data_IF_876430434184
#
_entry.id   IF_876430434184
#
_cell.length_a   1.000
_cell.length_b   1.000
_cell.length_c   1.000
_cell.angle_alpha   90.00
_cell.angle_beta   90.00
_cell.angle_gamma   90.00
#
_symmetry.space_group_name_H-M   'P 1'
#
loop_
_entity.id
_entity.type
_entity.pdbx_description
1 polymer ?
#
# COMPACT_ATOMS: atom_id res chain seq x y z
N UNK A 1 -48.40 -46.11 28.32
CA UNK A 1 -47.99 -44.67 28.17
C UNK A 1 -46.70 -44.33 27.87
N UNK A 2 -46.18 -44.09 26.60
CA UNK A 2 -44.54 -43.96 27.04
C UNK A 2 -44.32 -42.26 26.65
N UNK A 3 -43.74 -41.67 28.18
CA UNK A 3 -43.55 -39.92 27.69
C UNK A 3 -41.47 -39.81 26.54
N UNK A 4 -41.92 -39.86 25.70
CA UNK A 4 -40.82 -39.70 24.83
C UNK A 4 -40.16 -37.86 25.21
N UNK A 5 -39.02 -38.51 25.97
CA UNK A 5 -37.86 -36.87 26.25
C UNK A 5 -37.56 -36.27 25.39
N UNK A 6 -38.27 -35.31 24.95
CA UNK A 6 -37.22 -34.27 23.57
C UNK A 6 -36.68 -33.40 24.36
N UNK A 7 -36.42 -33.21 25.41
CA UNK A 7 -35.82 -31.88 25.99
C UNK A 7 -33.91 -31.80 25.76
N UNK A 8 -33.02 -32.96 25.48
CA UNK A 8 -31.96 -33.06 24.86
C UNK A 8 -31.64 -32.71 23.25
N UNK A 9 -32.71 -32.66 22.52
CA UNK A 9 -31.56 -32.52 21.18
C UNK A 9 -32.08 -31.01 20.99
N UNK A 10 -32.79 -30.44 21.91
CA UNK A 10 -33.12 -28.84 21.32
C UNK A 10 -31.66 -28.00 22.05
N UNK A 11 -31.71 -28.10 23.11
CA UNK A 11 -29.98 -27.29 23.62
C UNK A 11 -29.07 -27.68 22.83
N UNK A 12 -28.55 -29.06 22.32
CA UNK A 12 -27.64 -29.15 21.45
C UNK A 12 -27.55 -28.42 20.26
N UNK A 13 -29.04 -27.67 19.54
CA UNK A 13 -29.28 -27.16 18.60
C UNK A 13 -29.16 -25.66 18.85
N UNK A 14 -29.27 -25.34 20.00
CA UNK A 14 -29.22 -23.40 20.02
C UNK A 14 -27.59 -23.71 20.48
N UNK A 15 -26.99 -24.30 21.04
CA UNK A 15 -25.45 -24.32 21.45
C UNK A 15 -24.53 -24.34 19.86
N UNK A 16 -25.05 -25.26 18.94
CA UNK A 16 -24.24 -25.12 17.76
C UNK A 16 -24.44 -24.27 17.01
N UNK A 17 -25.84 -23.34 16.96
CA UNK A 17 -26.07 -22.20 15.67
C UNK A 17 -25.28 -21.00 17.01
N UNK A 18 -25.32 -21.09 17.80
CA UNK A 18 -24.58 -19.72 18.63
C UNK A 18 -23.01 -20.10 18.56
N UNK A 19 -22.09 -20.76 18.70
CA UNK A 19 -21.23 -21.11 18.08
C UNK A 19 -20.68 -20.54 16.64
N UNK A 20 -21.73 -21.39 15.75
CA UNK A 20 -21.47 -20.91 14.29
C UNK A 20 -21.62 -19.33 14.24
N UNK A 21 -22.43 -18.87 15.22
CA UNK A 21 -22.65 -16.98 14.88
C UNK A 21 -21.64 -16.67 15.26
N UNK A 22 -21.02 -17.12 16.62
CA UNK A 22 -19.62 -16.34 16.93
C UNK A 22 -18.36 -16.71 16.27
N UNK A 23 -18.76 -17.68 15.03
CA UNK A 23 -17.15 -18.12 13.80
C UNK A 23 -16.99 -16.96 13.15
N UNK A 24 -18.68 -16.57 12.37
CA UNK A 24 -18.71 -15.37 11.98
C UNK A 24 -18.37 -13.68 12.24
N UNK A 25 -17.42 -13.53 13.55
CA UNK A 25 -17.26 -12.24 13.86
C UNK A 25 -15.91 -12.17 13.97
N UNK A 26 -15.32 -12.91 13.72
CA UNK A 26 -13.73 -12.89 13.42
C UNK A 26 -13.15 -13.15 12.01
N UNK A 27 -13.92 -12.01 11.37
CA UNK A 27 -13.04 -11.50 9.98
C UNK A 27 -12.37 -10.54 11.03
N UNK A 28 -11.42 -10.63 11.22
CA UNK A 28 -10.37 -9.64 11.80
C UNK A 28 -10.62 -8.53 10.15
N UNK A 29 -10.89 -7.49 10.27
CA UNK A 29 -10.31 -6.48 9.40
C UNK A 29 -8.74 -6.18 8.88
N UNK A 30 -8.57 -7.06 7.92
CA UNK A 30 -7.02 -7.24 8.17
C UNK A 30 -6.13 -5.55 7.66
N UNK A 31 -5.03 -5.07 8.58
CA UNK A 31 -4.68 -4.31 8.06
C UNK A 31 -4.53 -3.74 7.12
N UNK A 32 -4.66 -2.95 5.84
CA UNK A 32 -4.18 -2.30 4.88
C UNK A 32 -2.65 -1.54 5.14
N UNK A 33 -1.71 -2.37 4.23
CA UNK A 33 -0.39 -1.57 4.65
C UNK A 33 0.09 -0.71 3.11
N UNK A 34 -0.05 0.39 3.22
CA UNK A 34 0.30 1.14 2.34
C UNK A 34 1.89 1.78 1.91
N UNK A 35 2.89 1.64 1.50
CA UNK A 35 4.14 1.94 0.87
C UNK A 35 3.48 3.26 -0.07
N UNK A 36 4.08 4.23 -0.10
CA UNK A 36 4.33 4.96 -1.03
C UNK A 36 5.36 5.88 -1.01
N UNK A 37 6.04 6.00 -2.81
CA UNK A 37 7.43 6.37 -3.14
C UNK A 37 7.11 7.79 -3.86
N UNK A 38 7.46 8.56 -3.99
CA UNK A 38 8.15 9.11 -5.47
C UNK A 38 8.56 8.77 -6.38
N UNK A 39 8.39 8.68 -7.85
CA UNK A 39 9.97 7.98 -8.88
C UNK A 39 11.21 8.46 -8.44
N UNK A 40 11.88 7.41 -8.52
CA UNK A 40 13.37 7.76 -8.81
C UNK A 40 13.68 8.62 -9.79
N UNK A 41 15.31 9.28 -9.21
CA UNK A 41 15.47 10.03 -10.15
C UNK A 41 15.69 9.75 -11.71
N UNK A 42 15.42 10.67 -12.44
CA UNK A 42 15.07 10.66 -14.14
C UNK A 42 16.04 11.36 -14.51
N UNK A 43 16.08 11.33 -16.04
CA UNK A 43 17.13 11.66 -17.09
C UNK A 43 16.21 13.43 -17.19
N UNK A 44 17.09 14.14 -17.71
CA UNK A 44 16.59 15.77 -18.35
C UNK A 44 15.83 15.38 -19.83
N UNK A 45 15.13 16.05 -20.20
CA UNK A 45 14.78 16.88 -21.57
C UNK A 45 13.80 15.62 -22.35
N UNK A 46 13.62 14.90 -21.72
CA UNK A 46 12.02 14.43 -22.89
C UNK A 46 10.60 14.55 -21.59
N UNK A 47 9.52 14.17 -23.03
CA UNK A 47 8.71 14.28 -22.26
C UNK A 47 7.99 13.67 -21.31
N UNK A 48 8.67 12.09 -21.23
CA UNK A 48 8.30 10.73 -20.64
C UNK A 48 10.15 10.33 -20.23
N UNK A 49 10.90 10.85 -18.96
CA UNK A 49 11.89 10.53 -19.43
C UNK A 49 12.20 9.61 -18.70
N UNK A 50 13.08 8.22 -18.51
CA UNK A 50 13.52 7.06 -18.27
C UNK A 50 14.26 7.71 -16.71
N UNK A 51 14.60 6.01 -15.92
CA UNK A 51 15.30 6.61 -15.10
C UNK A 51 16.80 7.16 -14.87
N UNK A 52 17.61 8.12 -14.71
CA UNK A 52 19.08 7.52 -14.57
C UNK A 52 19.90 6.78 -14.27
N UNK A 53 21.07 6.61 -13.87
CA UNK A 53 21.58 5.93 -13.47
C UNK A 53 21.26 5.44 -11.68
N UNK A 54 21.70 7.13 -10.69
CA UNK A 54 21.21 7.51 -10.13
C UNK A 54 20.07 6.49 -9.67
N UNK A 55 18.99 6.91 -9.97
CA UNK A 55 17.49 6.34 -9.93
C UNK A 55 17.13 5.25 -10.72
N UNK A 56 18.12 3.99 -11.29
CA UNK A 56 18.17 3.09 -11.25
C UNK A 56 18.80 2.05 -9.81
N UNK A 57 20.00 2.43 -9.24
CA UNK A 57 20.32 2.12 -8.06
C UNK A 57 19.34 2.32 -7.34
N UNK A 58 18.60 3.13 -7.27
CA UNK A 58 17.48 3.80 -5.92
C UNK A 58 16.58 2.45 -5.86
N UNK A 59 15.88 2.83 -7.21
CA UNK A 59 15.31 1.68 -7.31
C UNK A 59 15.44 0.24 -7.16
N UNK A 60 16.25 -0.29 -6.79
CA UNK A 60 16.93 -1.65 -6.72
C UNK A 60 16.89 -1.49 -5.09
N UNK A 61 17.63 -0.29 -4.61
CA UNK A 61 17.72 -0.11 -3.01
C UNK A 61 16.23 -0.52 -2.42
N UNK A 62 15.38 0.31 -3.43
CA UNK A 62 13.79 0.05 -3.00
C UNK A 62 13.01 -1.40 -2.76
N UNK A 63 13.75 -2.16 -4.03
CA UNK A 63 13.51 -3.63 -4.13
C UNK A 63 14.05 -3.86 -2.54
N UNK A 64 15.18 -4.04 -2.44
CA UNK A 64 15.65 -4.41 -1.38
C UNK A 64 14.90 -4.01 -0.21
N UNK A 65 15.16 -2.85 0.30
CA UNK A 65 14.55 -2.62 1.32
C UNK A 65 13.19 -2.93 1.43
N UNK A 66 12.10 -3.11 0.66
CA UNK A 66 10.82 -4.19 0.90
C UNK A 66 10.58 -5.35 0.27
N UNK A 67 12.09 -6.15 0.44
CA UNK A 67 12.19 -7.66 0.29
C UNK A 67 11.54 -8.15 1.20
N UNK A 68 10.97 -8.23 2.35
CA UNK A 68 10.27 -8.94 3.39
C UNK A 68 9.03 -7.63 4.13
N UNK A 69 8.40 -6.99 2.93
CA UNK A 69 7.37 -6.53 3.71
C UNK A 69 6.11 -7.06 2.93
N UNK A 70 6.00 -8.06 2.11
CA UNK A 70 4.99 -8.93 1.98
C UNK A 70 3.93 -7.80 0.91
N UNK A 71 4.71 -7.35 -0.23
CA UNK A 71 3.94 -6.78 -0.92
C UNK A 71 3.10 -7.40 -1.71
N UNK A 72 1.43 -6.83 -1.82
CA UNK A 72 0.18 -8.23 -2.43
C UNK A 72 -0.19 -7.27 -3.70
N UNK A 73 0.55 -5.78 -3.71
CA UNK A 73 0.17 -4.89 -5.14
C UNK A 73 0.85 -4.22 -5.32
N UNK A 74 1.13 -3.87 -6.43
CA UNK A 74 2.06 -2.77 -6.88
C UNK A 74 1.41 -1.59 -8.13
N UNK A 75 0.96 -0.02 -7.45
CA UNK A 75 -0.05 0.43 -8.35
C UNK A 75 1.86 1.39 -9.17
N UNK A 76 1.26 2.27 -10.31
CA UNK A 76 2.12 2.91 -10.54
C UNK A 76 1.32 3.86 -12.03
N UNK A 77 1.74 4.84 -11.90
CA UNK A 77 1.36 5.71 -13.03
C UNK A 77 1.80 5.60 -14.53
N UNK A 78 1.41 5.91 -15.54
CA UNK A 78 1.69 5.35 -16.53
C UNK A 78 2.51 6.22 -17.54
N UNK A 79 3.74 6.53 -16.46
CA UNK A 79 5.25 7.47 -17.11
C UNK A 79 6.23 5.88 -16.75
N UNK A 80 7.12 6.56 -17.73
CA UNK A 80 7.87 5.37 -17.45
C UNK A 80 9.44 5.48 -16.29
N UNK A 81 9.45 6.42 -15.79
CA UNK A 81 9.90 6.93 -14.61
C UNK A 81 9.30 6.12 -13.23
N UNK A 82 7.75 6.08 -13.68
CA UNK A 82 7.11 5.37 -12.16
C UNK A 82 7.17 3.84 -12.17
N UNK A 83 6.97 3.06 -13.89
CA UNK A 83 7.10 1.89 -13.84
C UNK A 83 8.44 1.66 -13.24
N UNK A 84 9.41 2.12 -14.05
CA UNK A 84 11.14 1.87 -13.59
C UNK A 84 11.23 1.88 -12.63
N UNK A 85 11.08 2.61 -11.57
CA UNK A 85 10.83 2.86 -9.95
C UNK A 85 10.26 1.63 -9.57
N UNK A 86 9.14 1.12 -9.93
CA UNK A 86 8.11 0.30 -9.36
C UNK A 86 9.02 -1.52 -9.63
N UNK A 87 9.34 -1.55 -11.39
CA UNK A 87 9.75 -2.73 -11.72
C UNK A 87 10.53 -3.80 -11.20
N UNK A 88 11.85 -3.29 -10.15
CA UNK A 88 12.38 -4.45 -9.26
C UNK A 88 11.79 -5.05 -8.31
N UNK A 89 11.01 -3.92 -7.66
CA UNK A 89 9.69 -4.59 -6.45
C UNK A 89 9.06 -5.69 -7.63
N UNK A 90 8.52 -5.24 -8.90
CA UNK A 90 7.51 -6.10 -9.50
C UNK A 90 8.46 -7.47 -9.85
N UNK A 91 10.02 -7.45 -9.82
CA UNK A 91 10.23 -8.67 -10.44
C UNK A 91 10.97 -9.25 -9.29
N UNK A 92 11.08 -8.81 -8.51
CA UNK A 92 11.68 -9.80 -7.11
C UNK A 92 10.10 -10.56 -6.47
N UNK A 93 8.92 -9.90 -6.84
CA UNK A 93 7.67 -10.45 -5.95
C UNK A 93 7.41 -11.11 -7.09
N UNK A 94 7.27 -11.21 -8.42
CA UNK A 94 6.63 -11.88 -9.58
C UNK A 94 5.41 -11.46 -9.43
N UNK A 95 4.87 -9.94 -8.94
CA UNK A 95 3.73 -9.55 -8.88
C UNK A 95 3.50 -8.56 -10.45
N UNK A 96 2.68 -7.82 -10.79
CA UNK A 96 2.29 -7.48 -11.76
C UNK A 96 2.35 -5.92 -11.57
N UNK A 97 2.76 -4.47 -12.52
CA UNK A 97 2.35 -3.37 -12.04
C UNK A 97 1.06 -3.02 -12.92
N UNK A 98 0.36 -2.49 -12.04
CA UNK A 98 -1.37 -2.43 -11.79
C UNK A 98 -1.36 -0.58 -12.27
N UNK A 99 -1.91 0.09 -13.27
CA UNK A 99 -1.63 1.34 -13.65
C UNK A 99 -2.87 1.68 -13.24
N UNK A 100 -2.89 3.24 -12.33
CA UNK A 100 -3.68 4.24 -11.88
C UNK A 100 -3.25 6.02 -12.91
N UNK A 101 -4.70 5.83 -12.80
CA UNK A 101 -4.97 7.35 -13.13
C UNK A 101 -5.31 8.53 -11.87
N UNK A 102 -4.50 9.65 -11.94
CA UNK A 102 -4.89 10.59 -11.04
C UNK A 102 -6.13 11.24 -11.33
N UNK A 103 -6.88 10.90 -12.52
CA UNK A 103 -8.25 11.54 -12.85
C UNK A 103 -9.14 11.55 -11.47
N UNK A 104 -9.28 10.27 -11.20
CA UNK A 104 -10.04 10.15 -9.48
C UNK A 104 -9.35 9.23 -8.57
N UNK A 105 -8.48 10.33 -8.16
CA UNK A 105 -7.69 9.74 -6.85
C UNK A 105 -8.17 9.60 -5.66
N UNK A 106 -9.41 10.21 -5.21
CA UNK A 106 -10.77 9.44 -4.53
C UNK A 106 -11.18 7.91 -4.19
N UNK A 107 -11.20 7.51 -5.50
CA UNK A 107 -11.87 5.98 -5.98
C UNK A 107 -10.28 5.43 -5.55
N UNK A 108 -8.96 5.86 -6.14
CA UNK A 108 -8.43 4.80 -6.05
C UNK A 108 -7.65 4.81 -4.35
N UNK A 109 -7.38 6.30 -3.52
CA UNK A 109 -7.47 6.05 -2.06
C UNK A 109 -8.25 5.39 -1.16
N UNK A 110 -9.82 5.21 -1.94
CA UNK A 110 -10.68 3.74 -1.05
C UNK A 110 -10.18 2.87 -1.49
N UNK A 111 -10.07 2.29 -2.74
CA UNK A 111 -9.64 1.16 -2.98
C UNK A 111 -8.64 0.57 -2.22
N UNK A 112 -7.36 1.27 -2.03
CA UNK A 112 -6.61 0.89 -1.06
C UNK A 112 -6.59 0.47 0.65
N UNK A 113 -7.69 1.19 0.96
CA UNK A 113 -8.18 0.85 2.07
C UNK A 113 -9.15 0.21 2.53
N UNK A 114 -9.40 -0.40 1.86
CA UNK A 114 -10.92 -1.71 1.63
C UNK A 114 -10.44 -3.30 1.86
N UNK A 115 -9.22 -3.67 1.40
CA UNK A 115 -8.62 -5.56 1.02
C UNK A 115 -7.99 -5.90 1.85
N UNK A 116 -7.47 -5.06 3.22
CA UNK A 116 -6.30 -5.73 3.96
C UNK A 116 -5.12 -6.41 3.42
N UNK A 117 -4.61 -5.62 2.26
CA UNK A 117 -3.39 -6.07 1.37
C UNK A 117 -2.37 -4.61 1.80
N UNK A 118 -1.62 -5.23 1.44
CA UNK A 118 -0.01 -4.48 1.61
C UNK A 118 0.75 -4.21 -0.06
N UNK A 119 0.26 -2.78 -0.22
CA UNK A 119 0.46 -2.14 -1.36
C UNK A 119 1.82 -1.29 -1.20
N UNK A 120 2.62 -1.24 -2.64
CA UNK A 120 3.07 -0.24 -3.10
C UNK A 120 2.80 0.80 -4.31
N UNK A 121 2.99 1.44 -3.99
CA UNK A 121 1.75 2.92 -4.72
C UNK A 121 3.47 4.02 -5.14
N UNK A 122 3.76 3.90 -6.63
CA UNK A 122 4.17 5.05 -7.07
C UNK A 122 4.00 6.04 -7.92
N UNK A 123 4.00 7.31 -7.13
CA UNK A 123 3.71 8.35 -7.77
C UNK A 123 4.80 9.88 -8.41
N UNK A 124 4.69 10.64 -7.87
CA UNK A 124 5.22 11.80 -8.19
C UNK A 124 5.40 12.76 -7.23
N UNK A 125 6.15 13.88 -6.72
CA UNK A 125 6.24 14.52 -5.83
C UNK A 125 4.82 15.01 -5.35
N UNK A 126 4.25 15.60 -5.97
CA UNK A 126 2.71 16.20 -5.55
C UNK A 126 1.89 15.27 -5.59
N UNK A 127 1.62 14.22 -5.80
CA UNK A 127 0.26 13.19 -6.08
C UNK A 127 0.71 12.39 -4.62
N UNK A 128 2.03 11.78 -4.41
CA UNK A 128 2.54 10.71 -3.16
C UNK A 128 2.26 11.52 -1.81
N UNK A 129 2.42 12.71 -1.77
CA UNK A 129 2.01 13.76 -0.17
C UNK A 129 0.77 13.67 -0.49
N UNK A 130 -0.05 14.25 -1.70
CA UNK A 130 -1.46 14.16 -1.72
C UNK A 130 -2.31 13.12 -1.35
N UNK A 131 -1.77 11.82 -2.05
CA UNK A 131 -2.49 10.32 -1.37
C UNK A 131 -2.44 10.07 -0.17
N UNK A 132 -1.41 10.26 0.65
CA UNK A 132 -0.68 10.24 1.79
C UNK A 132 -1.61 10.72 2.36
N UNK A 133 -2.66 12.04 2.11
CA UNK A 133 -3.72 12.97 3.07
C UNK A 133 -4.86 12.45 2.72
N UNK A 134 -5.14 11.83 1.32
CA UNK A 134 -5.97 11.10 0.53
C UNK A 134 -6.52 10.00 1.82
N UNK A 135 -5.78 9.24 2.24
CA UNK A 135 -5.79 7.94 3.17
C UNK A 135 -6.01 7.93 4.63
N UNK A 136 -6.16 9.52 4.78
CA UNK A 136 -6.23 9.65 6.77
C UNK A 136 -4.54 10.00 7.10
N UNK A 137 -3.33 10.21 6.29
CA UNK A 137 -2.21 10.23 7.20
C UNK A 137 -1.76 11.43 6.99
N UNK A 138 -0.63 11.60 7.37
CA UNK A 138 0.29 12.90 8.02
C UNK A 138 1.33 12.78 6.52
N UNK A 139 1.56 13.36 5.78
CA UNK A 139 2.86 13.81 4.95
C UNK A 139 3.71 14.60 5.22
N UNK A 140 3.62 15.49 6.01
CA UNK A 140 4.37 16.35 6.73
C UNK A 140 4.79 17.45 5.47
N UNK A 141 6.06 17.95 5.41
CA UNK A 141 6.12 18.76 4.40
C UNK A 141 6.02 18.22 3.01
N UNK A 142 5.19 19.42 1.67
CA UNK A 142 6.07 19.22 0.53
C UNK A 142 7.38 18.40 0.34
N UNK A 143 7.38 17.08 -1.38
CA UNK A 143 8.60 16.88 -1.08
C UNK A 143 9.07 18.12 -2.41
N UNK A 144 10.36 18.65 -1.94
CA UNK A 144 11.28 19.10 -2.94
C UNK A 144 11.49 18.50 -3.99
N UNK A 145 10.85 19.06 -5.54
CA UNK A 145 10.53 18.39 -6.77
C UNK A 145 12.22 18.25 -7.23
N UNK A 146 13.14 19.20 -7.09
CA UNK A 146 14.33 19.10 -7.74
C UNK A 146 15.28 18.02 -7.38
N UNK A 147 15.29 17.89 -5.73
CA UNK A 147 16.20 17.13 -5.33
C UNK A 147 15.89 16.08 -4.31
N UNK A 148 14.77 15.82 -4.00
CA UNK A 148 14.05 15.29 -3.27
C UNK A 148 13.29 13.51 -3.35
N UNK A 149 13.95 12.37 -3.43
CA UNK A 149 13.78 11.06 -4.01
C UNK A 149 13.53 9.71 -3.02
N UNK A 150 14.08 10.10 -1.48
CA UNK A 150 14.66 9.00 -0.45
C UNK A 150 13.37 9.26 0.38
N UNK A 151 12.08 9.87 0.60
CA UNK A 151 10.71 9.27 1.04
C UNK A 151 10.03 8.48 0.75
N UNK A 152 9.73 7.29 2.20
CA UNK A 152 8.86 6.44 1.48
C UNK A 152 8.31 6.44 3.06
N UNK A 153 6.45 6.30 2.40
CA UNK A 153 5.80 6.69 3.97
C UNK A 153 5.34 5.31 3.62
N UNK A 154 4.76 4.97 4.78
CA UNK A 154 4.06 3.98 5.12
C UNK A 154 2.98 4.15 6.28
N UNK A 155 2.08 3.84 5.74
CA UNK A 155 0.75 3.94 6.13
C UNK A 155 0.28 2.31 6.46
N UNK A 156 -0.48 2.47 7.72
CA UNK A 156 -1.06 1.40 8.47
C UNK A 156 -2.57 2.04 9.12
N UNK A 157 -3.82 0.81 7.71
CA UNK A 157 -5.35 1.59 8.15
C UNK A 157 -5.67 0.63 8.97
N UNK A 158 -6.51 0.38 9.62
CA UNK A 158 -7.21 -0.18 10.57
C UNK A 158 -8.91 0.53 10.95
N UNK A 159 -9.36 -0.05 11.77
CA UNK A 159 -10.83 0.23 12.32
C UNK A 159 -10.30 1.40 13.75
N UNK A 160 -8.90 1.22 13.95
CA UNK A 160 -8.74 2.26 15.20
C UNK A 160 -8.00 3.96 14.14
N UNK A 161 -7.94 3.64 13.21
CA UNK A 161 -7.56 4.83 12.19
C UNK A 161 -6.53 4.80 11.47
N UNK A 162 -5.61 5.83 10.83
CA UNK A 162 -3.91 5.70 9.56
C UNK A 162 -3.17 5.91 11.17
N UNK A 163 -2.15 5.42 10.63
CA UNK A 163 -0.95 5.37 11.35
C UNK A 163 0.14 5.58 10.26
N UNK A 164 0.78 6.89 9.81
CA UNK A 164 2.18 7.26 9.00
C UNK A 164 3.49 7.10 9.86
N UNK A 165 4.41 6.83 8.98
CA UNK A 165 5.78 6.74 9.45
C UNK A 165 6.40 6.64 8.30
N UNK A 166 7.22 7.73 8.68
CA UNK A 166 8.00 8.40 7.10
C UNK A 166 9.39 7.93 7.44
N UNK A 167 9.86 6.44 6.36
CA UNK A 167 11.39 6.47 6.06
C UNK A 167 11.85 6.93 4.81
N UNK A 168 13.21 7.08 5.21
CA UNK A 168 14.33 7.34 4.09
C UNK A 168 14.67 6.06 3.53
N UNK A 169 15.26 5.66 2.19
CA UNK A 169 15.90 4.55 1.82
C UNK A 169 16.40 5.33 0.81
N UNK A 170 17.39 4.38 0.40
CA UNK A 170 18.63 4.88 -0.78
C UNK A 170 20.00 5.87 0.04
N UNK A 171 20.63 6.58 -0.83
CA UNK A 171 21.36 7.94 -0.94
C UNK A 171 20.41 9.17 -0.11
N UNK A 172 20.79 9.43 0.61
CA UNK A 172 20.07 10.95 1.16
C UNK A 172 20.18 11.89 0.25
N UNK A 173 18.57 12.04 -0.31
CA UNK A 173 18.12 13.58 -0.92
C UNK A 173 19.15 14.64 0.45
N UNK A 174 19.29 16.03 -0.96
CA UNK A 174 19.27 17.28 0.37
C UNK A 174 18.28 17.66 0.95
N UNK A 175 18.10 17.61 2.11
CA UNK A 175 16.56 17.94 2.93
C UNK A 175 16.61 19.39 2.77
N UNK A 176 15.73 20.48 2.88
CA UNK A 176 15.67 22.17 3.41
C UNK A 176 16.29 22.03 4.73
#
# INVERSE_FOLDING_TARGET
MKHIQYRGTFISFVFMAMILLMANSIAANEDSVIFLVRHAEKTADEDDPVLSMDGRQRSLQLAGFLSDAGIDHIHSTDFNRTRETAAPVAKMTGLEIELYSWDDPLVFARSLKRDGKRHLVVGHSNTTTKMVTLLGGDPGSDIEDSSEYDRLYVLTINASGVSTVLLRYGSASPHP
#
